data_IF_910230013601
#
_entry.id   IF_910230013601
#
_cell.length_a   1.000
_cell.length_b   1.000
_cell.length_c   1.000
_cell.angle_alpha   90.00
_cell.angle_beta   90.00
_cell.angle_gamma   90.00
#
_symmetry.space_group_name_H-M   'P 1'
#
loop_
_entity.id
_entity.type
_entity.pdbx_description
1 polymer ?
#
# COMPACT_ATOMS: atom_id res chain seq x y z
N UNK A 1 12.60 0.14 -3.78
CA UNK A 1 12.64 0.15 -2.52
C UNK A 1 11.20 -0.63 -1.89
N UNK A 2 10.96 -1.69 -1.56
CA UNK A 2 9.31 -2.07 -1.10
C UNK A 2 9.47 -1.88 0.16
N UNK A 3 8.17 -0.69 0.61
CA UNK A 3 8.14 -0.68 2.04
C UNK A 3 6.51 -1.87 2.64
N UNK A 4 5.65 -2.46 1.49
CA UNK A 4 4.72 -3.13 2.56
C UNK A 4 4.05 -3.99 1.61
N UNK A 5 4.23 -5.24 1.71
CA UNK A 5 3.17 -6.46 0.09
C UNK A 5 2.12 -7.19 1.28
N UNK A 6 2.56 -8.26 1.74
CA UNK A 6 1.21 -8.81 2.34
C UNK A 6 1.57 -8.40 3.83
N UNK A 7 0.37 -7.79 3.96
CA UNK A 7 -0.34 -7.28 5.32
C UNK A 7 -1.23 -8.28 6.19
N UNK A 8 -0.86 -8.97 6.94
CA UNK A 8 -1.84 -9.54 7.96
C UNK A 8 -3.03 -8.77 8.26
N UNK A 9 -3.90 -9.69 8.41
CA UNK A 9 -5.48 -9.07 8.83
C UNK A 9 -5.33 -8.25 9.95
N UNK A 10 -4.91 -8.84 10.90
CA UNK A 10 -4.70 -7.77 12.54
C UNK A 10 -3.88 -6.44 12.33
N UNK A 11 -2.99 -6.58 11.12
CA UNK A 11 -2.12 -5.21 11.35
C UNK A 11 -2.92 -4.23 10.53
N UNK A 12 -3.66 -5.16 9.21
CA UNK A 12 -5.16 -4.09 8.85
C UNK A 12 -5.86 -3.74 9.62
N UNK A 13 -6.09 -4.18 10.55
CA UNK A 13 -7.26 -3.84 12.06
C UNK A 13 -6.31 -2.78 12.70
N UNK A 14 -4.76 -2.99 13.17
CA UNK A 14 -4.24 -1.77 13.85
C UNK A 14 -4.20 -0.37 13.07
N UNK A 15 -4.21 -0.81 11.45
CA UNK A 15 -3.92 0.79 10.39
C UNK A 15 -5.08 1.69 10.89
N UNK A 16 -5.91 0.76 10.48
CA UNK A 16 -7.90 1.01 10.84
C UNK A 16 -7.71 1.99 11.85
N UNK A 17 -7.63 1.15 13.07
CA UNK A 17 -7.61 1.95 14.00
C UNK A 17 -7.22 3.17 14.35
N UNK A 18 -5.77 3.04 13.72
CA UNK A 18 -5.24 4.71 13.71
C UNK A 18 -4.87 5.64 12.55
N UNK A 19 -5.78 5.32 11.53
CA UNK A 19 -6.09 5.96 10.83
C UNK A 19 -7.54 5.30 10.00
N UNK A 20 -8.64 6.00 10.42
CA UNK A 20 -10.03 5.51 10.50
C UNK A 20 -10.48 6.02 8.84
N UNK A 21 -10.13 6.52 7.97
CA UNK A 21 -10.20 7.35 7.02
C UNK A 21 -10.71 6.48 5.56
N UNK A 22 -11.66 6.02 5.02
CA UNK A 22 -11.97 4.96 4.48
C UNK A 22 -11.16 5.56 2.65
N UNK A 23 -11.22 6.82 2.60
CA UNK A 23 -10.09 7.27 1.61
C UNK A 23 -8.70 6.97 1.12
N UNK A 24 -7.73 6.62 2.30
CA UNK A 24 -6.75 5.70 2.20
C UNK A 24 -6.58 4.70 2.51
N UNK A 25 -7.03 4.20 3.89
CA UNK A 25 -7.53 3.12 4.50
C UNK A 25 -8.47 2.45 4.78
N UNK A 26 -8.60 0.97 4.21
CA UNK A 26 -10.00 0.17 3.51
C UNK A 26 -10.32 -0.20 4.79
N UNK A 27 -11.67 -0.19 5.30
CA UNK A 27 -12.09 -0.98 6.25
C UNK A 27 -12.48 -2.29 6.30
N UNK A 28 -12.00 -2.79 7.59
CA UNK A 28 -11.78 -4.04 7.55
C UNK A 28 -12.36 -4.96 7.32
N UNK A 29 -13.74 -4.74 7.28
CA UNK A 29 -15.04 -5.59 7.15
C UNK A 29 -14.62 -5.81 5.49
N UNK A 30 -14.26 -4.38 4.33
CA UNK A 30 -13.95 -5.53 3.22
C UNK A 30 -13.01 -5.79 2.87
N UNK A 31 -11.55 -5.64 3.73
CA UNK A 31 -10.52 -6.49 3.61
C UNK A 31 -9.27 -6.04 2.50
N UNK A 32 -8.20 -5.55 3.09
CA UNK A 32 -7.44 -5.20 2.29
C UNK A 32 -6.48 -5.80 0.85
N UNK A 33 -6.52 -5.53 0.06
CA UNK A 33 -5.57 -6.55 -1.03
C UNK A 33 -3.91 -6.42 -0.52
N UNK A 34 -3.46 -5.84 0.08
CA UNK A 34 -2.34 -6.34 0.95
C UNK A 34 -2.79 -7.38 1.56
N UNK A 35 -4.09 -7.38 2.22
CA UNK A 35 -4.42 -8.99 2.94
C UNK A 35 -4.53 -10.09 2.38
N UNK A 36 -4.87 -9.64 0.83
CA UNK A 36 -4.86 -10.86 -0.23
C UNK A 36 -3.37 -11.41 -0.71
N UNK A 37 -2.50 -10.22 -0.18
CA UNK A 37 -1.10 -10.90 -0.68
C UNK A 37 -0.99 -10.25 -2.25
N UNK A 38 -2.38 -9.33 -2.50
CA UNK A 38 -2.19 -8.76 -4.58
C UNK A 38 -1.50 -7.60 -4.74
N UNK A 39 -1.51 -6.84 -3.24
CA UNK A 39 -0.71 -5.69 -3.29
C UNK A 39 0.45 -5.22 -3.02
N UNK A 40 1.15 -4.07 -3.39
CA UNK A 40 2.34 -3.71 -2.76
C UNK A 40 2.91 -2.31 -2.97
N UNK A 41 3.79 -1.75 -2.05
CA UNK A 41 4.11 -0.35 -1.77
C UNK A 41 5.70 0.06 -2.02
N UNK A 42 5.78 0.69 -2.82
CA UNK A 42 6.96 0.72 -3.44
C UNK A 42 7.90 2.00 -3.47
N UNK A 43 8.63 2.49 -3.43
CA UNK A 43 9.61 3.30 -4.46
C UNK A 43 10.34 2.90 -5.45
N UNK A 44 11.29 3.91 -5.88
CA UNK A 44 12.20 4.19 -7.17
C UNK A 44 13.74 4.34 -6.38
N UNK A 45 14.88 3.92 -6.74
CA UNK A 45 16.10 3.95 -6.12
C UNK A 45 17.00 4.01 -7.32
N UNK A 46 18.06 5.36 -7.22
CA UNK A 46 18.60 5.44 -8.44
C UNK A 46 19.70 4.32 -8.36
N UNK A 47 20.85 4.85 -8.80
CA UNK A 47 22.50 3.63 -9.15
C UNK A 47 23.03 3.86 -7.69
N UNK A 48 22.86 4.80 -7.50
CA UNK A 48 24.11 5.10 -5.58
C UNK A 48 22.55 4.44 -4.43
N UNK A 49 21.54 3.89 -4.52
CA UNK A 49 20.94 3.22 -3.77
C UNK A 49 20.09 4.51 -3.06
N UNK A 50 19.94 5.34 -3.49
CA UNK A 50 19.06 6.95 -2.88
C UNK A 50 17.62 6.53 -3.63
N UNK A 51 16.72 6.98 -2.50
CA UNK A 51 15.52 7.17 -2.64
C UNK A 51 14.90 8.32 -3.88
N UNK A 52 14.76 8.51 -4.59
CA UNK A 52 13.85 9.49 -5.31
C UNK A 52 13.01 10.44 -4.81
N UNK A 53 12.66 11.21 -4.89
CA UNK A 53 11.84 12.72 -4.23
C UNK A 53 10.68 12.16 -5.37
N UNK A 54 9.43 11.55 -4.59
CA UNK A 54 7.63 11.61 -5.21
C UNK A 54 6.89 12.75 -4.74
N UNK A 55 7.77 14.41 -3.82
CA UNK A 55 6.40 15.23 -3.85
C UNK A 55 6.06 14.97 -2.45
N UNK A 56 5.76 13.48 -2.33
CA UNK A 56 4.90 13.39 -0.71
C UNK A 56 5.24 12.05 -0.36
N UNK A 57 5.11 12.08 0.88
CA UNK A 57 5.70 11.13 1.62
C UNK A 57 5.49 9.79 1.67
N UNK A 58 5.78 8.54 1.75
CA UNK A 58 4.98 7.02 1.65
C UNK A 58 4.01 7.06 3.08
N UNK A 59 3.01 6.55 3.11
CA UNK A 59 1.69 6.69 4.21
C UNK A 59 1.08 7.95 4.62
N UNK A 60 1.56 9.24 3.61
CA UNK A 60 0.62 10.29 3.71
C UNK A 60 -0.51 10.72 3.10
N UNK A 61 -1.17 10.64 4.07
CA UNK A 61 -3.28 10.47 3.70
C UNK A 61 -3.26 12.06 3.29
N UNK A 62 -2.57 12.40 2.33
CA UNK A 62 -3.14 13.80 2.06
C UNK A 62 -3.38 13.59 0.30
N UNK A 63 -4.49 14.67 -0.30
CA UNK A 63 -4.26 14.78 -1.59
C UNK A 63 -3.09 14.76 -2.57
N UNK A 64 -1.99 15.28 -2.13
CA UNK A 64 -0.89 15.43 -2.98
C UNK A 64 -0.53 14.14 -2.91
N UNK A 65 -0.42 13.10 -2.52
CA UNK A 65 0.16 11.78 -2.19
C UNK A 65 -0.86 10.89 -3.63
N UNK A 66 -2.03 11.53 -4.36
CA UNK A 66 -2.62 11.21 -5.02
C UNK A 66 -1.93 11.76 -6.41
N UNK A 67 -1.81 10.06 -7.50
CA UNK A 67 -0.55 9.48 -8.32
C UNK A 67 -0.59 10.76 -8.97
N UNK A 68 -1.20 12.13 -9.84
CA UNK A 68 -1.27 12.83 -10.90
C UNK A 68 -1.51 14.32 -9.64
N UNK A 69 -1.55 14.72 -8.57
CA UNK A 69 -1.61 15.66 -8.21
C UNK A 69 -0.97 17.02 -8.67
N UNK A 70 -1.50 18.06 -9.20
CA UNK A 70 -1.07 19.11 -9.92
C UNK A 70 -0.10 19.85 -9.18
N UNK A 71 0.04 19.91 -7.42
CA UNK A 71 0.96 20.86 -6.71
C UNK A 71 2.69 19.90 -6.63
N UNK A 72 1.97 18.87 -7.14
CA UNK A 72 3.87 17.73 -6.91
C UNK A 72 4.82 18.63 -8.21
N UNK A 73 5.71 18.75 -7.76
CA UNK A 73 6.77 19.42 -8.76
C UNK A 73 7.15 18.70 -9.60
N UNK A 74 7.31 19.51 -11.09
CA UNK A 74 7.54 18.15 -12.44
C UNK A 74 8.26 17.06 -12.38
N UNK A 75 9.90 17.16 -11.58
CA UNK A 75 10.78 15.79 -11.26
C UNK A 75 10.11 15.28 -10.64
N UNK A 76 9.51 15.26 -9.00
CA UNK A 76 8.38 14.30 -8.66
C UNK A 76 7.80 13.41 -9.71
N UNK A 77 6.55 14.44 -10.45
CA UNK A 77 6.00 13.91 -11.33
C UNK A 77 6.74 12.74 -12.22
N UNK A 78 7.65 13.22 -12.49
CA UNK A 78 7.98 12.55 -13.98
C UNK A 78 8.73 10.97 -12.84
N UNK A 79 9.58 11.40 -11.93
CA UNK A 79 9.48 10.29 -11.10
C UNK A 79 7.99 8.76 -10.69
N UNK A 80 7.05 9.52 -10.32
CA UNK A 80 5.85 8.88 -10.25
C UNK A 80 5.28 8.40 -11.79
N UNK A 81 5.55 8.90 -12.56
CA UNK A 81 5.41 8.29 -13.75
C UNK A 81 5.80 7.24 -14.47
N UNK A 82 7.47 7.42 -14.05
CA UNK A 82 8.26 6.38 -14.25
C UNK A 82 8.15 5.23 -13.96
N UNK A 83 7.83 5.16 -12.21
CA UNK A 83 7.76 4.26 -11.10
C UNK A 83 5.92 3.86 -11.80
N UNK A 84 5.01 4.37 -11.90
CA UNK A 84 3.76 3.66 -13.07
C UNK A 84 4.15 3.15 -14.37
N UNK A 85 5.32 3.56 -14.91
CA UNK A 85 4.97 2.98 -16.37
C UNK A 85 6.48 1.47 -15.82
N UNK A 86 6.65 1.25 -14.65
CA UNK A 86 7.65 0.17 -14.44
C UNK A 86 6.76 -0.86 -14.44
N UNK A 87 5.71 -0.41 -13.11
CA UNK A 87 5.00 -1.23 -12.43
C UNK A 87 3.70 -1.67 -13.24
N UNK A 88 3.31 -1.20 -14.22
CA UNK A 88 2.71 -1.31 -15.48
C UNK A 88 2.77 -2.27 -16.23
N UNK A 89 4.40 -1.90 -16.50
CA UNK A 89 5.24 -2.85 -17.57
C UNK A 89 5.29 -4.14 -16.94
N UNK A 90 4.98 -4.58 -15.57
CA UNK A 90 5.04 -5.48 -14.69
C UNK A 90 3.43 -6.26 -14.41
N UNK A 91 2.37 -5.77 -15.20
CA UNK A 91 1.08 -6.69 -15.00
C UNK A 91 0.72 -5.66 -13.75
N UNK A 92 0.71 -4.83 -12.91
CA UNK A 92 0.68 -3.86 -12.27
C UNK A 92 -0.36 -2.84 -12.55
N UNK A 93 -1.61 -2.63 -11.66
CA UNK A 93 -2.46 -1.54 -11.67
C UNK A 93 -2.39 -0.59 -10.42
N UNK A 94 -1.75 0.76 -10.40
CA UNK A 94 -1.91 2.06 -9.34
C UNK A 94 -3.10 2.04 -9.77
N UNK A 95 -3.27 2.84 -7.87
CA UNK A 95 -4.54 3.86 -7.66
C UNK A 95 -4.40 4.80 -7.70
N UNK A 96 -5.35 5.93 -7.61
CA UNK A 96 -5.09 7.31 -7.85
C UNK A 96 -4.87 7.84 -6.87
N UNK A 97 -5.16 7.35 -5.90
CA UNK A 97 -5.17 7.83 -4.28
C UNK A 97 -3.73 8.26 -3.66
N UNK A 98 -2.82 7.01 -4.08
CA UNK A 98 -1.90 6.79 -3.49
C UNK A 98 -0.82 6.60 -4.57
N UNK A 99 0.30 7.34 -5.06
CA UNK A 99 1.40 6.99 -5.41
C UNK A 99 2.24 6.03 -5.65
N UNK A 100 2.73 5.29 -4.51
CA UNK A 100 2.91 4.05 -4.05
C UNK A 100 2.60 2.78 -3.85
N UNK A 101 1.25 2.94 -4.16
CA UNK A 101 0.32 1.62 -3.84
C UNK A 101 0.25 1.05 -5.49
N UNK A 102 0.29 -0.24 -6.07
CA UNK A 102 0.21 -1.04 -7.09
C UNK A 102 -0.42 -2.69 -6.75
N UNK A 103 -1.22 -2.95 -7.36
CA UNK A 103 -1.90 -4.21 -7.51
C UNK A 103 -2.33 -5.02 -8.60
N UNK A 104 -2.60 -6.29 -8.54
CA UNK A 104 -2.92 -7.08 -9.75
C UNK A 104 -3.96 -6.78 -9.88
N UNK A 105 -4.29 -6.97 -11.37
CA UNK A 105 -5.92 -6.77 -12.35
C UNK A 105 -6.62 -7.57 -11.30
N UNK A 106 -7.85 -6.80 -11.11
CA UNK A 106 -8.57 -7.75 -10.00
C UNK A 106 -8.57 -7.91 -8.64
N UNK A 107 -7.38 -7.52 -8.00
CA UNK A 107 -7.02 -8.00 -6.71
C UNK A 107 -8.12 -7.58 -5.68
N UNK A 108 -9.31 -7.16 -5.98
CA UNK A 108 -10.47 -7.64 -4.80
C UNK A 108 -11.19 -9.42 -4.76
N UNK A 109 -10.40 -9.88 -6.36
CA UNK A 109 -11.14 -11.25 -6.47
C UNK A 109 -10.65 -12.13 -5.75
N UNK A 110 -9.40 -12.06 -5.48
CA UNK A 110 -8.71 -13.00 -4.61
C UNK A 110 -8.91 -13.09 -3.30
N UNK A 111 -8.95 -13.99 -2.46
CA UNK A 111 -9.79 -14.68 -1.16
C UNK A 111 -8.79 -13.41 -0.30
N UNK A 112 -8.85 -13.24 1.10
CA UNK A 112 -8.09 -13.07 2.12
C UNK A 112 -7.41 -14.21 2.67
N UNK A 113 -6.29 -13.65 2.79
CA UNK A 113 -5.23 -15.04 3.25
C UNK A 113 -5.23 -14.95 5.11
N UNK A 114 -5.68 -15.89 5.81
CA UNK A 114 -5.32 -16.27 6.79
C UNK A 114 -4.48 -15.95 7.91
N UNK A 115 -4.20 -14.97 8.95
CA UNK A 115 -2.61 -14.93 9.41
C UNK A 115 -2.11 -16.19 9.88
N UNK A 116 -1.31 -16.81 9.29
CA UNK A 116 -0.22 -17.26 10.19
C UNK A 116 0.91 -17.30 10.71
N UNK A 117 0.93 -16.53 11.56
CA UNK A 117 1.82 -16.74 12.73
C UNK A 117 1.72 -16.79 14.15
N UNK A 118 2.74 -18.06 14.03
CA UNK A 118 2.43 -19.10 15.14
C UNK A 118 2.95 -18.50 16.71
N UNK A 119 3.57 -17.10 16.29
CA UNK A 119 4.58 -16.21 17.63
C UNK A 119 3.79 -14.61 18.13
N UNK A 120 2.29 -14.63 17.03
CA UNK A 120 1.56 -13.11 17.59
C UNK A 120 0.52 -13.46 17.70
N UNK A 121 0.45 -13.85 19.99
CA UNK A 121 -0.36 -13.50 20.17
C UNK A 121 -0.93 -12.23 20.24
N UNK A 122 -2.39 -12.02 19.54
CA UNK A 122 -3.20 -10.93 19.74
C UNK A 122 -3.52 -10.41 21.50
N UNK A 123 -3.02 -9.58 21.99
CA UNK A 123 -3.83 -9.04 23.08
C UNK A 123 -5.83 -9.33 23.00
N UNK A 124 -5.86 -10.50 22.91
CA UNK A 124 -7.49 -10.45 22.96
C UNK A 124 -7.94 -12.14 22.96
N UNK A 125 -7.33 -12.97 22.41
CA UNK A 125 -7.76 -14.33 22.16
C UNK A 125 -7.67 -15.14 23.66
N UNK A 126 -8.32 -14.93 24.68
CA UNK A 126 -8.49 -15.77 25.31
C UNK A 126 -9.42 -16.90 24.82
N UNK A 127 -7.87 -18.48 24.90
CA UNK A 127 -8.59 -19.72 24.82
C UNK A 127 -9.49 -19.83 25.69
N UNK A 128 -11.35 -20.08 25.40
CA UNK A 128 -11.91 -20.76 26.52
C UNK A 128 -11.43 -22.16 26.54
N UNK A 129 -10.95 -22.69 27.36
CA UNK A 129 -11.45 -24.12 27.38
C UNK A 129 -12.34 -25.13 27.64
#
# INVERSE_FOLDING_TARGET
MIYDAYRPQQAQAMLWQACPDPQYVVDVTVGSNHSRGTAIDLTLRDEHGNILDMGAGFDEMHERSHAYHPSVPPAAQRNRLLLNAIMTGGGFVGISSEWWHFELPQAASYPLLADQFSCFISPGTQHVS
#
